data_IF_528460170407
#
_entry.id   IF_528460170407
#
_cell.length_a   1.000
_cell.length_b   1.000
_cell.length_c   1.000
_cell.angle_alpha   90.00
_cell.angle_beta   90.00
_cell.angle_gamma   90.00
#
_symmetry.space_group_name_H-M   'P 1'
#
loop_
_entity.id
_entity.type
_entity.pdbx_description
1 polymer ?
#
# COMPACT_ATOMS: atom_id res chain seq x y z
N UNK A 1 -1.89 -10.41 -17.53
CA UNK A 1 -3.48 -10.26 -17.02
C UNK A 1 -4.21 -9.86 -15.63
N UNK A 2 -2.89 -10.63 -14.49
CA UNK A 2 -2.78 -10.75 -13.23
C UNK A 2 -2.72 -9.58 -12.45
N UNK A 3 -1.20 -8.75 -12.69
CA UNK A 3 -0.78 -7.99 -12.61
C UNK A 3 -1.29 -6.65 -13.09
N UNK A 4 -1.67 -6.30 -14.03
CA UNK A 4 -2.98 -5.38 -14.66
C UNK A 4 -3.97 -4.92 -13.80
N UNK A 5 -4.77 -6.42 -13.29
CA UNK A 5 -5.82 -6.37 -11.92
C UNK A 5 -5.66 -5.79 -10.80
N UNK A 6 -4.05 -6.43 -10.22
CA UNK A 6 -3.64 -6.21 -9.06
C UNK A 6 -3.54 -4.48 -8.78
N UNK A 7 -3.16 -4.07 -10.36
CA UNK A 7 -2.43 -2.37 -10.31
C UNK A 7 -3.89 -1.80 -10.48
N UNK A 8 -5.17 -1.86 -10.91
CA UNK A 8 -6.22 -1.50 -10.70
C UNK A 8 -7.01 -1.66 -9.22
N UNK A 9 -6.92 -2.81 -8.69
CA UNK A 9 -7.48 -2.47 -6.94
C UNK A 9 -6.55 -1.94 -6.35
N UNK A 10 -5.31 -1.86 -6.68
CA UNK A 10 -4.73 -0.60 -5.72
C UNK A 10 -5.10 0.58 -6.00
N UNK A 11 -5.49 1.07 -7.33
CA UNK A 11 -6.01 2.45 -7.60
C UNK A 11 -6.96 2.39 -6.93
N UNK A 12 -8.04 1.52 -6.90
CA UNK A 12 -8.98 1.80 -6.54
C UNK A 12 -9.61 1.90 -5.04
N UNK A 13 -8.45 0.96 -4.08
CA UNK A 13 -8.26 1.11 -2.48
C UNK A 13 -8.05 2.37 -2.50
N UNK A 14 -6.69 3.00 -3.20
CA UNK A 14 -6.29 4.46 -2.78
C UNK A 14 -7.52 4.94 -2.72
N UNK A 15 -8.23 5.28 -4.46
CA UNK A 15 -9.25 6.38 -4.36
C UNK A 15 -10.12 6.18 -3.09
N UNK A 16 -10.62 4.62 -2.54
CA UNK A 16 -11.67 5.09 -1.27
C UNK A 16 -10.84 5.31 0.26
N UNK A 17 -9.87 4.98 -0.07
CA UNK A 17 -9.30 5.57 1.74
C UNK A 17 -8.74 7.15 1.27
N UNK A 18 -8.21 7.72 0.35
CA UNK A 18 -7.78 9.07 0.55
C UNK A 18 -9.29 9.95 -0.16
N UNK A 19 -10.26 9.36 -0.74
CA UNK A 19 -11.61 9.92 -1.35
C UNK A 19 -12.23 11.10 -0.62
N UNK A 20 -12.13 10.69 1.31
CA UNK A 20 -12.83 11.32 2.30
C UNK A 20 -14.66 11.19 2.07
N UNK A 21 -14.58 10.23 1.22
CA UNK A 21 -16.15 9.53 0.48
C UNK A 21 -16.78 8.95 2.03
N UNK A 22 -16.01 8.46 2.60
CA UNK A 22 -16.63 7.41 4.24
C UNK A 22 -15.93 7.60 5.33
N UNK A 23 -16.28 7.96 6.19
CA UNK A 23 -16.00 7.88 7.64
C UNK A 23 -15.55 6.42 8.14
N UNK A 24 -14.59 6.11 8.08
CA UNK A 24 -14.77 4.75 8.43
C UNK A 24 -14.23 4.62 9.70
N UNK A 25 -14.35 5.59 10.65
CA UNK A 25 -14.79 5.36 12.26
C UNK A 25 -15.71 4.90 12.81
N UNK A 26 -16.84 5.11 11.60
CA UNK A 26 -18.06 4.64 11.43
C UNK A 26 -18.32 3.14 11.56
N UNK A 27 -17.53 2.96 10.60
CA UNK A 27 -17.68 1.36 10.26
C UNK A 27 -17.59 0.10 11.21
N UNK A 28 -16.50 0.66 12.40
CA UNK A 28 -16.38 0.33 13.94
C UNK A 28 -17.14 0.57 14.73
N UNK A 29 -17.82 1.48 14.69
CA UNK A 29 -19.02 1.46 15.47
C UNK A 29 -20.72 0.70 15.26
N UNK A 30 -20.34 0.37 14.28
CA UNK A 30 -21.46 -0.29 13.76
C UNK A 30 -21.37 -2.10 13.70
N UNK A 31 -20.15 -2.00 13.79
CA UNK A 31 -19.70 -3.66 13.58
C UNK A 31 -19.24 -3.91 12.11
N UNK A 32 -18.63 -2.86 11.17
CA UNK A 32 -18.80 -3.13 10.23
C UNK A 32 -17.65 -3.65 9.20
N UNK A 33 -16.88 -5.10 9.17
CA UNK A 33 -15.27 -4.93 8.80
C UNK A 33 -15.24 -5.56 7.52
N UNK A 34 -16.11 -3.89 6.36
CA UNK A 34 -15.64 -3.69 5.08
C UNK A 34 -14.07 -3.40 4.82
N UNK A 35 -13.92 -2.34 5.72
CA UNK A 35 -12.60 -1.63 5.26
C UNK A 35 -11.32 -2.67 6.15
N UNK A 36 -11.29 -3.41 7.21
CA UNK A 36 -10.23 -4.81 7.20
C UNK A 36 -10.02 -5.40 6.44
N UNK A 37 -11.84 -6.41 5.67
CA UNK A 37 -11.31 -6.64 4.61
C UNK A 37 -10.72 -6.15 3.62
N UNK A 38 -11.34 -4.68 3.27
CA UNK A 38 -10.41 -4.46 2.05
C UNK A 38 -8.49 -4.46 2.23
N UNK A 39 -7.99 -4.25 3.30
CA UNK A 39 -6.82 -4.07 3.70
C UNK A 39 -6.25 -5.43 4.01
N UNK A 40 -6.83 -6.42 4.61
CA UNK A 40 -6.87 -7.61 4.16
C UNK A 40 -6.41 -8.46 2.83
N UNK A 41 -7.34 -7.84 2.23
CA UNK A 41 -7.16 -8.21 0.24
C UNK A 41 -5.78 -7.55 -0.18
N UNK A 42 -5.69 -6.49 0.36
CA UNK A 42 -4.28 -5.69 -0.22
C UNK A 42 -3.38 -6.50 0.00
N UNK A 43 -3.16 -7.16 1.77
CA UNK A 43 -1.83 -7.84 2.08
C UNK A 43 -1.63 -8.93 0.97
N UNK A 44 -2.97 -9.88 0.89
CA UNK A 44 -2.85 -11.16 -0.14
C UNK A 44 -2.82 -10.85 -1.44
N UNK A 45 -3.01 -9.79 -1.66
CA UNK A 45 -2.74 -9.19 -3.54
C UNK A 45 -0.86 -9.04 -3.46
N UNK A 46 -0.64 -7.92 -2.37
CA UNK A 46 0.76 -7.67 -2.68
C UNK A 46 1.63 -8.88 -2.09
N UNK A 47 1.64 -9.97 -1.22
CA UNK A 47 2.10 -11.12 -1.00
C UNK A 47 2.14 -12.07 -2.57
N UNK A 48 1.07 -11.67 -3.62
CA UNK A 48 1.13 -12.70 -5.09
C UNK A 48 1.83 -12.09 -5.51
N UNK A 49 2.49 -11.37 -5.02
CA UNK A 49 3.62 -10.74 -6.50
C UNK A 49 4.67 -11.03 -6.20
N UNK A 50 5.74 -11.64 -6.64
CA UNK A 50 7.47 -11.51 -6.31
C UNK A 50 8.01 -10.36 -6.36
N UNK A 51 8.65 -9.69 -5.92
CA UNK A 51 9.22 -8.78 -5.37
C UNK A 51 9.94 -7.86 -6.98
N UNK A 52 10.54 -8.79 -7.71
CA UNK A 52 10.90 -8.89 -9.01
C UNK A 52 10.13 -7.88 -9.89
N UNK A 53 9.14 -8.56 -9.70
CA UNK A 53 7.82 -8.18 -10.81
C UNK A 53 7.32 -6.74 -10.36
N UNK A 54 7.53 -6.51 -9.21
CA UNK A 54 6.99 -5.08 -8.82
C UNK A 54 7.41 -4.15 -9.19
N UNK A 55 8.79 -4.16 -9.64
CA UNK A 55 9.71 -2.69 -10.42
C UNK A 55 9.17 -3.20 -12.09
N UNK A 56 9.60 -4.20 -12.28
CA UNK A 56 9.62 -4.32 -13.83
C UNK A 56 8.20 -4.13 -14.88
N UNK A 57 6.97 -3.81 -13.63
CA UNK A 57 6.25 -3.45 -14.37
C UNK A 57 5.67 -2.02 -13.33
N UNK A 58 6.08 -1.01 -14.33
CA UNK A 58 6.01 0.54 -14.04
C UNK A 58 4.34 1.17 -13.36
N UNK A 59 3.38 0.43 -14.00
CA UNK A 59 2.26 1.00 -13.69
C UNK A 59 2.21 0.07 -12.56
N UNK A 60 2.40 -1.04 -12.26
CA UNK A 60 1.95 -1.82 -10.83
C UNK A 60 2.88 -0.70 -9.88
N UNK A 61 4.07 -0.67 -10.15
CA UNK A 61 4.86 0.06 -8.86
C UNK A 61 4.18 1.58 -8.99
N UNK A 62 4.15 2.15 -9.80
CA UNK A 62 3.20 3.45 -9.17
C UNK A 62 2.10 3.52 -8.55
N UNK A 63 1.03 2.17 -8.69
CA UNK A 63 -0.02 2.48 -7.97
C UNK A 63 0.23 1.59 -6.50
N UNK A 64 1.30 0.94 -6.74
CA UNK A 64 1.71 0.25 -5.15
C UNK A 64 2.32 1.33 -4.08
N UNK A 65 3.71 2.28 -4.75
CA UNK A 65 4.04 3.03 -3.88
C UNK A 65 2.68 4.21 -3.56
N UNK A 66 2.24 4.85 -4.61
CA UNK A 66 1.31 5.65 -4.26
C UNK A 66 0.10 5.08 -3.32
N UNK A 67 -0.21 4.17 -3.37
CA UNK A 67 -0.79 3.64 -2.48
C UNK A 67 -0.39 3.09 -1.28
N UNK A 68 0.68 2.94 -0.88
CA UNK A 68 1.70 2.23 0.22
C UNK A 68 2.09 4.19 1.07
N UNK A 69 2.14 4.86 0.65
CA UNK A 69 2.41 6.25 0.82
C UNK A 69 1.16 6.67 1.84
N UNK A 70 -0.23 6.54 0.88
CA UNK A 70 -1.45 6.69 1.41
C UNK A 70 -1.61 5.95 3.36
N UNK A 71 -1.17 4.84 2.76
CA UNK A 71 -1.59 4.01 4.21
C UNK A 71 -0.64 4.06 5.63
N UNK A 72 0.52 4.47 5.16
CA UNK A 72 1.73 4.98 5.82
C UNK A 72 1.36 6.25 6.41
N UNK A 73 0.78 7.31 6.09
CA UNK A 73 0.26 8.80 6.33
C UNK A 73 -0.88 8.32 7.13
N UNK A 74 -1.97 7.81 6.57
CA UNK A 74 -3.14 7.61 7.46
C UNK A 74 -3.57 6.98 8.20
N UNK A 75 -3.03 5.39 7.73
CA UNK A 75 -3.31 4.52 8.24
C UNK A 75 -2.34 2.95 8.67
N UNK A 76 -1.57 4.50 9.57
CA UNK A 76 0.17 3.73 9.92
C UNK A 76 -0.43 2.55 10.91
N UNK A 77 -1.68 2.70 11.81
CA UNK A 77 -2.02 1.81 12.93
C UNK A 77 -2.02 -0.06 12.28
N UNK A 78 -2.55 0.44 10.83
CA UNK A 78 -2.59 -1.29 10.44
C UNK A 78 -1.53 -1.33 9.88
N UNK A 79 -0.27 -1.03 9.52
CA UNK A 79 0.78 -1.47 8.73
C UNK A 79 1.51 -1.32 9.99
N UNK A 80 1.66 -1.57 11.41
CA UNK A 80 2.10 -2.11 12.39
C UNK A 80 1.40 -3.33 13.16
N UNK A 81 0.82 -3.64 12.57
CA UNK A 81 -0.55 -4.41 12.82
C UNK A 81 -0.41 -6.11 11.93
N UNK A 82 0.46 -5.56 11.05
CA UNK A 82 1.68 -6.75 9.78
C UNK A 82 2.25 -7.76 10.46
N UNK A 83 2.32 -8.61 10.01
CA UNK A 83 3.03 -9.92 10.15
C UNK A 83 4.45 -9.34 9.88
N UNK A 84 5.70 -9.95 10.72
CA UNK A 84 6.75 -9.40 10.58
C UNK A 84 7.31 -9.82 9.40
N UNK A 85 6.96 -10.75 8.19
CA UNK A 85 7.20 -11.47 7.11
C UNK A 85 6.64 -10.15 6.15
N UNK A 86 5.66 -9.93 6.34
CA UNK A 86 4.70 -8.59 5.11
C UNK A 86 5.70 -7.16 5.38
N UNK A 87 5.43 -7.02 6.95
CA UNK A 87 6.13 -5.68 7.11
C UNK A 87 7.54 -5.64 6.51
N UNK A 88 8.49 -6.79 6.27
CA UNK A 88 9.54 -6.63 5.85
C UNK A 88 9.54 -6.86 4.48
N UNK A 89 8.92 -7.63 3.77
CA UNK A 89 8.88 -7.50 2.57
C UNK A 89 8.18 -5.73 2.07
N UNK A 90 7.60 -5.14 2.71
CA UNK A 90 7.17 -3.30 2.40
C UNK A 90 8.67 -2.98 2.65
N UNK A 91 9.43 -3.37 3.31
CA UNK A 91 10.81 -2.19 3.64
C UNK A 91 11.70 -2.51 2.74
N UNK A 92 11.44 -3.73 2.11
CA UNK A 92 12.78 -4.04 1.30
C UNK A 92 11.93 -3.87 -0.21
N UNK A 93 10.61 -3.66 -0.39
CA UNK A 93 10.20 -2.96 -1.22
C UNK A 93 10.62 -1.38 -1.08
N UNK A 94 10.55 -0.97 -0.31
CA UNK A 94 10.68 0.51 -0.35
C UNK A 94 12.42 0.81 -0.71
N UNK A 95 13.13 0.25 -0.06
CA UNK A 95 14.58 0.11 -0.43
C UNK A 95 15.15 -0.34 -1.66
N UNK A 96 14.77 -0.77 -2.83
CA UNK A 96 14.57 -1.30 -3.90
C UNK A 96 14.22 0.07 -4.61
N UNK A 97 12.47 0.27 -4.60
CA UNK A 97 12.40 1.50 -4.78
C UNK A 97 12.77 3.17 -5.32
N UNK A 98 13.30 2.82 -3.58
CA UNK A 98 14.61 4.07 -3.45
C UNK A 98 15.75 4.20 -4.44
N UNK A 99 16.09 3.10 -5.32
CA UNK A 99 16.91 3.10 -6.23
C UNK A 99 16.55 2.88 -7.79
N UNK A 100 15.04 3.23 -7.88
CA UNK A 100 14.33 3.23 -9.29
C UNK A 100 14.43 4.22 -10.02
N UNK A 101 14.63 4.34 -10.65
CA UNK A 101 14.69 5.35 -12.28
C UNK A 101 13.63 6.05 -12.31
N UNK A 102 12.53 5.94 -11.63
CA UNK A 102 11.09 6.94 -12.00
C UNK A 102 11.49 7.80 -10.46
N UNK A 103 11.38 9.12 -10.62
CA UNK A 103 10.99 10.04 -9.62
C UNK A 103 9.99 10.04 -8.53
N UNK A 104 9.01 9.30 -9.81
CA UNK A 104 7.58 9.17 -8.51
C UNK A 104 7.35 8.26 -7.88
N UNK A 105 8.38 7.05 -7.82
CA UNK A 105 8.65 6.07 -7.30
C UNK A 105 9.23 6.35 -5.90
N UNK A 106 10.59 7.19 -6.58
CA UNK A 106 11.46 7.38 -5.33
C UNK A 106 10.94 8.41 -4.51
N UNK A 107 10.28 9.87 -4.97
CA UNK A 107 9.95 10.30 -3.57
C UNK A 107 8.58 9.81 -2.81
N UNK A 108 7.71 8.58 -3.62
CA UNK A 108 6.92 7.97 -2.78
C UNK A 108 7.22 7.13 -1.79
N UNK A 109 8.52 6.44 -1.91
CA UNK A 109 9.39 6.02 -0.71
C UNK A 109 9.80 6.39 0.21
N UNK A 110 10.35 7.61 -0.16
CA UNK A 110 10.71 8.94 0.68
C UNK A 110 9.74 8.97 1.86
N UNK A 111 8.76 9.51 1.17
CA UNK A 111 7.81 10.07 2.05
C UNK A 111 6.80 9.07 2.59
N UNK A 112 7.00 7.64 2.24
CA UNK A 112 6.90 6.67 2.77
C UNK A 112 7.03 6.03 4.30
N UNK A 113 8.32 6.05 4.05
CA UNK A 113 9.67 5.74 4.85
C UNK A 113 9.65 6.86 5.91
N UNK A 114 9.56 7.98 5.59
CA UNK A 114 9.40 9.24 6.76
C UNK A 114 8.18 9.38 7.85
N UNK A 115 7.02 8.67 6.73
CA UNK A 115 5.81 8.49 7.71
C UNK A 115 6.14 7.49 9.07
N UNK A 116 6.87 6.21 8.47
CA UNK A 116 7.17 4.95 8.87
C UNK A 116 7.84 5.28 10.05
N UNK A 117 8.50 6.16 10.12
CA UNK A 117 9.51 6.37 11.06
C UNK A 117 9.23 7.21 12.17
N UNK A 118 8.27 8.40 12.19
CA UNK A 118 7.76 9.26 12.65
C UNK A 118 6.51 8.81 13.24
N UNK A 119 6.24 7.70 12.88
CA UNK A 119 5.36 7.35 13.92
C UNK A 119 5.51 6.84 15.47
#
# INVERSE_FOLDING_TARGET
MKLKGISICFSMLKAALCGSYVNFGVFRLYGDDALDNALKTFVKLLLSIPQSDLLDYPKLSQTYYVLLECLAQDHMSFLATLEPSVFLYILSSISEGLTALDTMVCTGCCATLDHIVTY
#
